data_IF_582914087058
#
_entry.id   IF_582914087058
#
_cell.length_a   1.000
_cell.length_b   1.000
_cell.length_c   1.000
_cell.angle_alpha   90.00
_cell.angle_beta   90.00
_cell.angle_gamma   90.00
#
_symmetry.space_group_name_H-M   'P 1'
#
loop_
_entity.id
_entity.type
_entity.pdbx_description
1 polymer ?
#
# COMPACT_ATOMS: atom_id res chain seq x y z
N UNK A 1 -17.37 0.59 16.62
CA UNK A 1 -15.53 1.24 17.31
C UNK A 1 -14.58 0.16 17.82
N UNK A 2 -13.90 -0.46 17.53
CA UNK A 2 -12.81 -1.45 18.12
C UNK A 2 -11.94 -0.42 18.54
N UNK A 3 -11.58 -0.97 20.03
CA UNK A 3 -10.47 -0.10 20.53
C UNK A 3 -9.04 0.06 19.67
N UNK A 4 -9.21 -1.51 19.03
CA UNK A 4 -7.74 -1.76 18.39
C UNK A 4 -7.20 -0.31 17.29
N UNK A 5 -8.65 -0.31 16.78
CA UNK A 5 -8.08 1.01 15.60
C UNK A 5 -7.58 2.19 16.15
N UNK A 6 -8.39 3.07 16.99
CA UNK A 6 -7.73 3.99 17.72
C UNK A 6 -6.26 3.92 18.41
N UNK A 7 -6.00 2.12 18.93
CA UNK A 7 -4.68 2.33 19.59
C UNK A 7 -3.39 2.40 18.51
N UNK A 8 -4.20 1.47 17.33
CA UNK A 8 -3.14 1.35 16.26
C UNK A 8 -3.14 2.79 15.75
N UNK A 9 -3.62 3.75 15.35
CA UNK A 9 -3.43 4.97 14.90
C UNK A 9 -2.93 5.66 15.78
N UNK A 10 -3.50 5.91 17.57
CA UNK A 10 -1.96 6.72 18.28
C UNK A 10 -0.66 6.11 18.19
N UNK A 11 -0.75 5.11 17.93
CA UNK A 11 0.82 4.45 17.89
C UNK A 11 1.61 5.13 16.78
N UNK A 12 0.95 4.92 15.75
CA UNK A 12 1.43 5.37 14.57
C UNK A 12 1.52 7.15 14.59
N UNK A 13 0.87 7.71 15.15
CA UNK A 13 0.60 9.15 15.41
C UNK A 13 1.99 9.50 16.01
N UNK A 14 2.65 8.42 17.19
CA UNK A 14 3.64 9.31 18.08
C UNK A 14 5.00 8.53 17.19
N UNK A 15 4.98 7.35 16.37
CA UNK A 15 6.27 7.06 15.83
C UNK A 15 6.66 7.76 14.45
N UNK A 16 5.74 8.46 13.91
CA UNK A 16 5.80 8.76 12.45
C UNK A 16 6.83 10.14 12.00
N UNK A 17 7.41 10.52 13.45
CA UNK A 17 8.67 11.16 12.81
C UNK A 17 9.78 9.86 13.00
N UNK A 18 9.70 8.99 13.54
CA UNK A 18 10.69 7.83 14.07
C UNK A 18 11.00 6.14 13.21
N UNK A 19 9.89 6.29 12.40
CA UNK A 19 9.50 5.21 11.78
C UNK A 19 8.47 5.18 10.55
N UNK A 20 8.72 4.67 10.02
CA UNK A 20 7.83 4.39 8.39
C UNK A 20 6.82 3.48 8.79
N UNK A 21 6.18 4.47 8.26
CA UNK A 21 4.36 3.48 8.16
C UNK A 21 3.98 3.03 6.75
N UNK A 22 3.80 1.83 7.03
CA UNK A 22 3.10 0.93 5.82
C UNK A 22 1.39 0.96 6.12
N UNK A 23 0.93 0.49 4.98
CA UNK A 23 -0.67 0.41 5.01
C UNK A 23 -0.65 -0.79 4.00
N UNK A 24 -1.67 -1.57 4.33
CA UNK A 24 -1.70 -2.48 3.43
C UNK A 24 -3.56 -2.56 3.86
N UNK A 25 -4.71 -2.28 3.05
CA UNK A 25 -6.19 -1.99 2.95
C UNK A 25 -6.65 -3.72 3.62
N UNK A 26 -5.81 -4.30 2.45
CA UNK A 26 -6.43 -6.20 2.78
C UNK A 26 -7.79 -6.38 2.65
N UNK A 27 -8.98 -5.94 2.01
CA UNK A 27 -9.61 -5.61 1.65
C UNK A 27 -11.04 -6.98 1.61
N UNK A 28 -11.54 -7.03 2.93
CA UNK A 28 -12.51 -8.26 2.97
C UNK A 28 -13.67 -7.52 2.96
N UNK A 29 -14.62 -7.85 2.27
CA UNK A 29 -16.28 -7.44 2.25
C UNK A 29 -17.01 -7.65 3.50
N UNK A 30 -16.91 -9.01 3.67
CA UNK A 30 -17.72 -9.30 4.82
C UNK A 30 -17.26 -8.76 6.26
N UNK A 31 -16.14 -8.06 6.43
CA UNK A 31 -15.90 -7.49 7.60
C UNK A 31 -15.86 -5.64 7.15
N UNK A 32 -15.88 -5.29 6.07
CA UNK A 32 -15.57 -3.75 5.99
C UNK A 32 -16.90 -2.52 6.22
N UNK A 33 -18.11 -3.61 6.26
CA UNK A 33 -19.63 -2.75 6.50
C UNK A 33 -19.83 -2.54 5.32
N UNK A 34 -20.62 -0.70 5.30
CA UNK A 34 -21.22 0.05 4.59
C UNK A 34 -20.13 0.32 3.55
N UNK A 35 -20.07 0.00 2.47
CA UNK A 35 -19.05 0.45 1.05
C UNK A 35 -18.46 1.97 1.51
N UNK A 36 -19.27 3.20 1.67
CA UNK A 36 -18.70 4.30 1.16
C UNK A 36 -17.57 4.97 2.65
N UNK A 37 -18.61 3.93 3.87
CA UNK A 37 -17.49 4.28 4.92
C UNK A 37 -16.61 3.42 5.02
N UNK A 38 -16.24 2.19 4.32
CA UNK A 38 -15.44 1.90 4.03
C UNK A 38 -14.41 2.67 3.82
N UNK A 39 -14.29 2.82 2.27
CA UNK A 39 -13.87 3.95 1.47
C UNK A 39 -12.63 5.22 2.10
N UNK A 40 -13.45 5.67 3.18
CA UNK A 40 -13.96 7.29 3.87
C UNK A 40 -12.46 7.05 4.77
N UNK A 41 -12.62 5.38 5.17
CA UNK A 41 -11.80 5.01 6.37
C UNK A 41 -10.40 4.41 5.47
N UNK A 42 -10.72 3.89 4.51
CA UNK A 42 -9.33 3.71 3.77
C UNK A 42 -8.58 4.74 3.37
N UNK A 43 -9.01 5.61 2.68
CA UNK A 43 -8.22 6.97 2.61
C UNK A 43 -7.45 7.75 3.46
N UNK A 44 -8.42 7.81 4.46
CA UNK A 44 -7.93 8.02 5.78
C UNK A 44 -6.57 7.74 6.58
N UNK A 45 -6.61 6.37 5.85
CA UNK A 45 -5.36 5.50 6.57
C UNK A 45 -4.06 5.73 5.57
N UNK A 46 -4.85 5.14 4.39
CA UNK A 46 -3.85 6.11 3.13
C UNK A 46 -3.24 7.55 3.37
N UNK A 47 -3.62 8.57 4.01
CA UNK A 47 -3.28 9.60 4.38
C UNK A 47 -1.79 9.59 5.57
N UNK A 48 -2.18 8.53 6.22
CA UNK A 48 -1.26 8.49 7.11
C UNK A 48 0.28 7.56 7.27
N UNK A 49 -0.42 6.81 6.05
CA UNK A 49 1.61 6.07 5.41
C UNK A 49 1.97 6.65 4.74
N UNK A 50 3.40 6.41 4.63
CA UNK A 50 4.34 6.45 4.14
C UNK A 50 4.86 5.87 2.61
N UNK A 51 4.67 4.42 2.99
CA UNK A 51 4.02 3.74 2.05
C UNK A 51 2.05 2.52 2.04
N UNK A 52 2.30 2.52 0.82
CA UNK A 52 1.03 1.92 0.81
C UNK A 52 0.69 1.13 -0.66
N UNK A 53 0.52 -0.76 -0.06
CA UNK A 53 0.80 -1.48 -0.84
C UNK A 53 -1.14 -1.88 -0.67
N UNK A 54 -1.47 -2.01 -2.28
CA UNK A 54 -3.13 -2.63 -2.24
C UNK A 54 -3.14 -3.52 -3.58
N UNK A 55 -3.81 -4.64 -3.89
CA UNK A 55 -4.13 -5.52 -5.06
C UNK A 55 -5.17 -4.81 -5.94
N UNK A 56 -4.97 -4.89 -7.00
CA UNK A 56 -6.33 -4.69 -8.20
C UNK A 56 -7.26 -5.62 -7.64
N UNK A 57 -7.64 -6.33 -6.95
CA UNK A 57 -8.72 -6.66 -6.15
C UNK A 57 -9.49 -5.96 -4.68
N UNK A 58 -8.28 -5.46 -3.94
CA UNK A 58 -8.72 -4.06 -3.08
C UNK A 58 -9.18 -2.93 -3.83
N UNK A 59 -8.31 -2.98 -4.56
CA UNK A 59 -8.71 -1.07 -5.35
C UNK A 59 -10.13 -1.60 -6.47
N UNK A 60 -10.63 -2.75 -7.02
CA UNK A 60 -11.69 -3.02 -7.58
C UNK A 60 -13.01 -2.98 -6.84
N UNK A 61 -12.70 -3.68 -5.28
CA UNK A 61 -13.56 -3.33 -4.27
C UNK A 61 -13.86 -1.95 -4.19
N UNK A 62 -12.93 -1.26 -3.51
CA UNK A 62 -13.08 0.06 -3.25
C UNK A 62 -13.13 1.19 -4.07
N UNK A 63 -13.39 0.72 -5.58
CA UNK A 63 -13.10 1.91 -7.15
C UNK A 63 -13.87 1.11 -7.67
N UNK A 64 -15.56 0.25 -8.09
CA UNK A 64 -14.93 0.03 -9.05
C UNK A 64 -15.62 0.23 -10.16
N UNK A 65 -14.55 -0.42 -11.07
CA UNK A 65 -14.05 0.13 -12.87
C UNK A 65 -13.27 1.27 -13.23
N UNK A 66 -13.19 1.96 -12.30
CA UNK A 66 -11.61 2.68 -12.06
C UNK A 66 -10.49 1.92 -12.20
N UNK A 67 -9.49 2.41 -13.27
CA UNK A 67 -8.36 1.79 -13.47
C UNK A 67 -7.18 1.67 -12.07
N UNK A 68 -6.53 1.02 -11.93
CA UNK A 68 -5.69 0.92 -10.87
C UNK A 68 -4.88 2.03 -10.41
N UNK A 69 -4.10 1.90 -11.77
CA UNK A 69 -2.85 3.12 -11.98
C UNK A 69 -3.32 5.06 -11.57
N UNK A 70 -4.65 4.94 -12.17
CA UNK A 70 -5.82 6.16 -11.09
C UNK A 70 -5.92 6.31 -9.99
N UNK A 71 -5.99 5.06 -9.72
CA UNK A 71 -6.58 5.36 -8.01
C UNK A 71 -4.90 5.31 -7.10
N UNK A 72 -4.35 4.51 -7.60
CA UNK A 72 -2.84 4.67 -6.76
C UNK A 72 -2.48 5.90 -7.16
N UNK A 73 -2.51 6.41 -7.95
CA UNK A 73 -1.91 8.19 -7.99
C UNK A 73 -2.68 8.82 -7.28
N UNK A 74 -3.81 8.81 -7.29
CA UNK A 74 -4.83 9.76 -6.17
C UNK A 74 -4.14 9.15 -5.37
N UNK A 75 -4.00 8.10 -4.54
CA UNK A 75 -3.47 7.97 -3.26
C UNK A 75 -2.23 8.06 -3.12
N UNK A 76 -1.63 8.16 -4.03
CA UNK A 76 0.05 9.28 -3.62
C UNK A 76 -0.74 10.43 -3.85
N UNK A 77 -1.08 11.55 -4.09
CA UNK A 77 -1.92 12.91 -3.58
C UNK A 77 -2.24 13.02 -2.35
N UNK A 78 -2.99 12.00 -1.97
CA UNK A 78 -3.39 11.75 0.15
C UNK A 78 -2.16 11.92 0.62
N UNK A 79 -0.85 11.44 0.51
CA UNK A 79 0.31 11.64 1.64
C UNK A 79 1.31 10.59 1.48
N UNK A 80 1.06 9.36 1.25
CA UNK A 80 2.37 8.00 1.01
C UNK A 80 3.70 8.59 -0.47
N UNK A 81 4.66 8.59 0.07
CA UNK A 81 5.37 8.47 -0.84
C UNK A 81 6.02 7.46 -1.91
N UNK A 82 5.01 6.27 -1.76
CA UNK A 82 5.10 5.36 -2.62
C UNK A 82 3.84 4.60 -2.17
N UNK A 83 2.95 4.27 -3.20
CA UNK A 83 1.87 3.41 -3.64
C UNK A 83 2.36 2.09 -4.93
N UNK A 84 2.12 0.78 -3.93
CA UNK A 84 2.33 -0.30 -4.79
C UNK A 84 0.97 -1.16 -4.77
N UNK A 85 1.01 -1.40 -6.12
CA UNK A 85 -0.47 -2.59 -6.67
C UNK A 85 0.55 -3.55 -7.15
N UNK A 86 -0.56 -4.39 -6.66
CA UNK A 86 0.13 -6.00 -7.23
C UNK A 86 -1.26 -6.72 -8.17
N UNK A 87 -1.04 -7.37 -9.36
CA UNK A 87 -2.17 -7.60 -10.23
C UNK A 87 -2.11 -9.34 -10.21
N UNK A 88 -1.84 -10.25 -9.65
CA UNK A 88 -1.62 -11.51 -9.90
C UNK A 88 -0.84 -11.38 -10.66
N UNK A 89 -0.83 -12.46 -11.83
CA UNK A 89 -0.32 -13.12 -12.53
C UNK A 89 0.60 -12.03 -13.85
N UNK A 90 -0.43 -10.53 -13.80
CA UNK A 90 0.15 -9.47 -14.43
C UNK A 90 1.09 -8.44 -13.92
N UNK A 91 1.96 -9.09 -12.92
CA UNK A 91 2.56 -8.27 -11.56
C UNK A 91 2.42 -7.71 -11.09
N UNK A 92 3.36 -6.34 -10.65
CA UNK A 92 3.17 -5.38 -9.92
C UNK A 92 3.66 -3.95 -10.56
N UNK A 93 3.14 -3.17 -9.36
CA UNK A 93 3.50 -1.59 -10.05
C UNK A 93 3.97 -0.63 -9.13
N UNK A 94 4.81 0.13 -8.96
CA UNK A 94 5.17 1.12 -8.01
C UNK A 94 4.59 2.65 -8.33
N UNK A 95 4.18 3.74 -7.76
CA UNK A 95 4.14 4.82 -8.48
C UNK A 95 4.16 5.74 -7.20
N UNK A 96 5.61 6.33 -7.67
CA UNK A 96 6.12 7.80 -6.62
C UNK A 96 5.89 9.03 -7.16
N UNK A 97 6.07 10.47 -6.69
CA UNK A 97 5.99 11.83 -7.45
C UNK A 97 6.82 11.52 -8.09
N UNK A 98 7.75 10.39 -9.18
CA UNK A 98 8.39 11.67 -9.84
C UNK A 98 8.78 10.08 -10.61
N UNK A 99 8.03 8.98 -10.80
CA UNK A 99 8.07 7.57 -11.57
C UNK A 99 7.04 6.39 -11.65
N UNK A 100 6.60 6.20 -12.48
CA UNK A 100 5.66 4.73 -12.16
C UNK A 100 6.80 3.77 -12.84
N UNK A 101 6.71 2.68 -11.78
CA UNK A 101 7.55 1.58 -12.38
C UNK A 101 7.01 0.09 -12.23
N UNK A 102 7.14 -0.82 -13.21
CA UNK A 102 6.04 -2.01 -13.35
C UNK A 102 7.62 -2.95 -13.37
N UNK A 103 6.63 -3.70 -12.59
CA UNK A 103 7.72 -5.24 -12.23
C UNK A 103 6.71 -6.25 -12.71
N UNK A 104 7.34 -7.79 -14.10
CA UNK A 104 6.58 -8.31 -14.64
C UNK A 104 6.12 -9.89 -13.02
N UNK A 105 5.48 -10.53 -13.28
CA UNK A 105 5.10 -11.49 -12.61
C UNK A 105 6.30 -13.04 -12.43
N UNK A 106 6.97 -13.39 -11.51
CA UNK A 106 7.68 -14.13 -11.78
C UNK A 106 6.70 -15.62 -12.13
N UNK A 107 7.21 -16.38 -12.83
CA UNK A 107 6.06 -17.58 -13.00
C UNK A 107 6.53 -18.60 -11.76
N UNK A 108 5.98 -18.31 -11.10
CA UNK A 108 5.46 -19.40 -9.49
C UNK A 108 4.32 -20.34 -9.67
N UNK A 109 4.30 -22.00 -10.02
CA UNK A 109 2.95 -21.91 -9.22
C UNK A 109 1.99 -22.15 -8.25
N UNK A 110 1.05 -20.95 -7.78
CA UNK A 110 0.94 -20.34 -6.25
C UNK A 110 0.26 -21.77 -5.70
N UNK A 111 1.43 -22.24 -5.14
CA UNK A 111 0.62 -23.11 -3.32
C UNK A 111 0.30 -22.30 -2.50
N UNK A 112 -0.55 -21.36 -2.23
CA UNK A 112 -0.91 -20.45 -1.14
C UNK A 112 -0.07 -19.22 -0.83
N UNK A 113 -1.00 -18.37 -0.53
CA UNK A 113 -0.63 -17.14 -0.71
C UNK A 113 -0.77 -16.11 0.51
N UNK A 114 -1.10 -16.60 1.72
CA UNK A 114 -0.87 -15.97 3.19
C UNK A 114 0.59 -16.20 3.52
N UNK A 115 1.23 -14.63 3.68
CA UNK A 115 2.52 -14.38 3.59
C UNK A 115 3.65 -13.95 2.68
N UNK A 116 3.00 -14.14 1.40
CA UNK A 116 3.80 -13.63 -0.13
C UNK A 116 3.40 -11.72 0.65
N UNK A 117 2.59 -11.12 0.75
CA UNK A 117 2.13 -9.72 1.18
C UNK A 117 2.81 -9.53 1.93
N UNK A 118 3.44 -10.27 3.67
CA UNK A 118 3.98 -9.82 4.48
C UNK A 118 5.93 -9.72 3.98
N UNK A 119 5.74 -10.74 3.27
CA UNK A 119 7.41 -10.52 3.11
C UNK A 119 7.81 -10.00 1.93
N UNK A 120 7.26 -9.26 0.63
CA UNK A 120 7.18 -8.60 -0.13
C UNK A 120 7.34 -6.88 0.93
N UNK A 121 6.45 -6.63 1.72
CA UNK A 121 6.20 -5.48 2.90
C UNK A 121 7.38 -5.71 3.42
N UNK A 122 7.95 -6.61 3.78
CA UNK A 122 8.84 -7.10 4.84
C UNK A 122 10.51 -6.49 3.76
N UNK A 123 10.53 -7.36 2.42
CA UNK A 123 11.94 -6.74 1.64
C UNK A 123 11.48 -5.45 1.49
N UNK A 124 10.55 -4.71 1.11
CA UNK A 124 10.71 -3.27 0.97
C UNK A 124 10.64 -2.15 1.94
N UNK A 125 10.28 -2.65 3.47
CA UNK A 125 10.60 -2.29 4.24
C UNK A 125 12.24 -2.61 4.32
N UNK A 126 12.79 -3.29 4.64
CA UNK A 126 14.37 -3.76 4.74
C UNK A 126 15.46 -3.10 4.15
N UNK A 127 14.90 -3.16 2.68
CA UNK A 127 15.83 -2.05 1.62
C UNK A 127 15.44 -0.94 2.30
N UNK A 128 14.46 -0.27 2.65
CA UNK A 128 14.20 0.79 2.57
C UNK A 128 15.06 1.16 4.18
N UNK A 129 14.83 0.17 5.75
CA UNK A 129 15.86 0.48 6.65
C UNK A 129 17.49 1.10 6.65
N UNK A 130 17.91 0.47 5.64
CA UNK A 130 19.38 1.44 4.93
C UNK A 130 18.99 2.95 4.69
N UNK A 131 18.14 3.25 4.17
CA UNK A 131 17.66 4.52 3.73
C UNK A 131 16.63 5.06 4.47
N UNK A 132 17.15 6.95 4.49
CA UNK A 132 15.99 8.24 5.52
C UNK A 132 14.70 8.10 4.78
N UNK A 133 13.68 8.66 5.23
CA UNK A 133 12.63 8.96 5.10
C UNK A 133 12.41 9.91 3.73
N UNK A 134 13.39 10.54 3.34
CA UNK A 134 13.23 11.46 2.35
C UNK A 134 13.92 10.89 1.57
N UNK A 135 14.51 9.95 1.05
CA UNK A 135 15.04 8.72 -0.04
C UNK A 135 13.93 8.13 -0.56
N UNK A 136 12.80 8.03 0.34
CA UNK A 136 11.89 7.25 -0.07
C UNK A 136 10.85 7.58 -1.37
N UNK A 137 10.98 8.95 -1.31
CA UNK A 137 10.66 9.94 -2.67
C UNK A 137 11.47 10.24 -4.00
N UNK A 138 12.57 9.68 -3.33
CA UNK A 138 14.11 10.06 -4.51
C UNK A 138 13.99 8.44 -5.38
N UNK A 139 13.87 7.49 -4.85
CA UNK A 139 13.90 5.95 -5.24
C UNK A 139 14.00 6.52 -6.95
N UNK A 140 14.81 5.66 -7.67
CA UNK A 140 14.68 5.71 -9.12
C UNK A 140 14.15 4.18 -9.69
N UNK A 141 13.98 4.36 -10.84
CA UNK A 141 13.28 3.01 -11.28
C UNK A 141 14.44 1.76 -11.19
N UNK A 142 15.75 1.82 -10.98
CA UNK A 142 16.60 0.93 -10.72
C UNK A 142 16.76 0.32 -9.25
N UNK A 143 15.92 1.43 -8.28
CA UNK A 143 15.94 1.24 -7.07
C UNK A 143 15.05 0.45 -6.38
N UNK A 144 13.49 -0.02 -7.29
CA UNK A 144 12.22 -0.17 -6.67
C UNK A 144 12.33 -1.50 -7.43
#
# INVERSE_FOLDING_TARGET
SAPGAAAVLSVTERLRDRATVSYDPNVRPGLMGEHGSAVARVERCVALADLVKASDEDLAWLYPGEDPEAVATRWLALGPAVVLVTRGAAGSFAVTRHHTVAAGAPRVDVVDTVGAGDSFMSAVLDALTVRDRAALGALSAGEL
#
